data_IF_110898427250
#
_entry.id   IF_110898427250
#
_cell.length_a   1.000
_cell.length_b   1.000
_cell.length_c   1.000
_cell.angle_alpha   90.00
_cell.angle_beta   90.00
_cell.angle_gamma   90.00
#
_symmetry.space_group_name_H-M   'P 1'
#
loop_
_entity.id
_entity.type
_entity.pdbx_description
1 polymer ?
#
# COMPACT_ATOMS: atom_id res chain seq x y z
N UNK A 1 -10.39 -6.89 -8.63
CA UNK A 1 -9.54 -6.69 -7.08
C UNK A 1 -9.19 -5.14 -7.41
N UNK A 2 -10.36 -4.18 -6.42
CA UNK A 2 -10.27 -3.00 -6.43
C UNK A 2 -9.24 -2.32 -5.30
N UNK A 3 -8.24 -1.55 -5.54
CA UNK A 3 -7.29 -1.07 -4.33
C UNK A 3 -7.89 -0.14 -3.55
N UNK A 4 -8.14 -0.04 -2.70
CA UNK A 4 -8.78 1.32 -2.09
C UNK A 4 -7.26 1.84 -1.35
N UNK A 5 -6.55 3.21 -1.46
CA UNK A 5 -5.83 3.69 -1.02
C UNK A 5 -6.13 4.11 0.54
N UNK A 6 -5.67 4.13 1.26
CA UNK A 6 -5.71 4.60 2.39
C UNK A 6 -4.67 5.25 3.67
N UNK A 7 -3.44 5.72 2.95
CA UNK A 7 -2.46 6.96 2.98
C UNK A 7 -3.28 8.04 3.75
N UNK A 8 -3.87 8.77 3.40
CA UNK A 8 -4.68 9.93 4.07
C UNK A 8 -5.10 9.41 5.60
N UNK A 9 -6.06 8.47 5.81
CA UNK A 9 -6.64 8.40 6.60
C UNK A 9 -5.59 8.27 8.33
N UNK A 10 -4.50 7.35 7.28
CA UNK A 10 -3.66 6.82 8.25
C UNK A 10 -2.15 7.74 8.67
N UNK A 11 -1.96 8.59 7.81
CA UNK A 11 -0.87 9.82 8.01
C UNK A 11 -1.16 10.91 8.72
N UNK A 12 -2.34 10.54 9.11
CA UNK A 12 -2.90 12.08 10.20
C UNK A 12 -2.57 11.53 11.74
N UNK A 13 -1.90 9.75 11.97
CA UNK A 13 -1.61 9.50 13.23
C UNK A 13 0.12 9.34 13.53
N UNK A 14 0.99 10.44 12.09
CA UNK A 14 2.31 9.99 12.17
C UNK A 14 3.22 11.42 12.75
N UNK A 15 2.11 12.44 12.38
CA UNK A 15 2.55 13.63 12.68
C UNK A 15 1.69 13.83 14.19
N UNK A 16 2.29 14.36 15.07
CA UNK A 16 1.78 15.47 15.90
C UNK A 16 0.78 16.84 15.87
N UNK A 17 1.90 17.59 14.73
CA UNK A 17 1.25 18.82 14.94
C UNK A 17 0.10 18.41 13.27
N UNK A 18 -0.62 17.14 13.40
CA UNK A 18 -1.18 17.14 11.82
C UNK A 18 -1.20 17.07 10.61
N UNK A 19 -1.44 16.83 9.34
CA UNK A 19 -1.52 17.46 8.26
C UNK A 19 -2.02 18.56 8.27
N UNK A 20 -1.69 19.26 6.90
CA UNK A 20 -2.78 20.55 6.61
C UNK A 20 -3.73 20.03 5.60
N UNK A 21 -5.03 21.09 5.18
CA UNK A 21 -6.05 20.66 3.77
C UNK A 21 -4.74 20.62 2.69
N UNK A 22 -3.67 21.46 2.51
CA UNK A 22 -3.23 21.43 1.13
C UNK A 22 -2.47 20.53 1.42
N UNK A 23 -1.57 19.64 2.32
CA UNK A 23 -0.85 18.20 1.98
C UNK A 23 -1.67 17.22 1.63
N UNK A 24 -2.87 17.27 2.46
CA UNK A 24 -3.73 15.76 1.92
C UNK A 24 -4.40 16.17 0.70
N UNK A 25 -4.51 17.63 0.20
CA UNK A 25 -5.07 17.39 -1.26
C UNK A 25 -3.95 17.13 -2.42
N UNK A 26 -2.65 17.56 -1.95
CA UNK A 26 -1.62 17.23 -2.72
C UNK A 26 -1.50 15.72 -2.97
N UNK A 27 -1.41 15.01 -2.08
CA UNK A 27 -1.63 13.47 -1.69
C UNK A 27 -2.33 12.89 -2.37
N UNK A 28 -3.79 13.43 -2.16
CA UNK A 28 -4.79 12.92 -2.90
C UNK A 28 -5.05 12.94 -4.57
N UNK A 29 -4.50 14.25 -5.09
CA UNK A 29 -4.13 14.47 -6.34
C UNK A 29 -3.21 13.13 -6.89
N UNK A 30 -2.22 12.75 -6.18
CA UNK A 30 -1.37 11.84 -6.45
C UNK A 30 -1.59 10.92 -6.74
N UNK A 31 -2.92 10.50 -5.89
CA UNK A 31 -3.15 8.89 -5.83
C UNK A 31 -4.00 8.82 -7.06
N UNK A 32 -5.21 9.81 -7.29
CA UNK A 32 -5.61 9.95 -8.48
C UNK A 32 -5.07 9.93 -9.52
N UNK A 33 -4.14 10.60 -9.73
CA UNK A 33 -3.05 10.27 -10.95
C UNK A 33 -2.95 8.92 -11.03
N UNK A 34 -2.06 8.16 -9.82
CA UNK A 34 -1.80 6.92 -10.01
C UNK A 34 -2.67 6.13 -10.61
N UNK A 35 -4.25 6.35 -10.21
CA UNK A 35 -5.37 5.65 -10.92
C UNK A 35 -5.65 4.35 -9.78
N UNK A 36 -5.93 4.67 -8.42
CA UNK A 36 -6.33 4.07 -7.62
C UNK A 36 -7.79 4.42 -7.98
N UNK A 37 -8.66 3.31 -7.73
CA UNK A 37 -10.53 3.64 -7.29
C UNK A 37 -10.77 3.83 -6.81
N UNK A 38 -10.07 3.99 -5.65
CA UNK A 38 -11.40 4.37 -3.59
C UNK A 38 -9.97 4.92 -3.02
N UNK A 39 -10.60 5.98 -2.63
CA UNK A 39 -8.95 6.94 -2.06
C UNK A 39 -9.82 7.52 -0.49
N UNK A 40 -9.21 6.91 0.55
CA UNK A 40 -9.96 6.66 1.99
C UNK A 40 -9.29 7.48 2.64
N UNK A 41 -10.12 8.71 2.94
CA UNK A 41 -9.42 9.68 3.80
C UNK A 41 -9.97 9.47 5.43
N UNK A 42 -9.54 10.77 6.23
CA UNK A 42 -9.96 10.98 7.34
C UNK A 42 -11.58 10.58 8.19
N UNK A 43 -11.79 11.66 9.21
CA UNK A 43 -12.98 11.46 9.37
C UNK A 43 -13.44 12.94 9.48
N UNK A 44 -14.80 13.22 8.79
CA UNK A 44 -15.12 14.68 8.72
C UNK A 44 -15.47 15.05 9.89
N UNK A 45 -16.32 14.35 10.69
CA UNK A 45 -16.53 15.40 11.96
C UNK A 45 -15.74 15.04 13.42
N UNK A 46 -14.56 14.81 13.08
CA UNK A 46 -13.03 14.82 13.98
C UNK A 46 -12.57 16.58 13.77
N UNK A 47 -12.80 17.03 12.53
CA UNK A 47 -12.28 18.54 12.24
C UNK A 47 -12.81 19.25 11.29
N UNK A 48 -12.98 20.07 11.24
CA UNK A 48 -13.35 21.20 9.55
C UNK A 48 -11.96 20.88 8.78
N UNK A 49 -10.69 20.54 9.18
CA UNK A 49 -9.72 20.45 7.71
C UNK A 49 -9.75 18.98 7.36
N UNK A 50 -10.71 18.09 8.23
CA UNK A 50 -10.46 16.95 7.80
C UNK A 50 -12.26 16.96 6.65
N UNK A 51 -12.60 17.68 6.97
CA UNK A 51 -14.49 17.52 6.57
C UNK A 51 -13.83 18.50 5.00
N UNK A 52 -13.22 19.41 4.85
CA UNK A 52 -12.92 20.55 3.73
C UNK A 52 -11.82 19.43 2.96
N UNK A 53 -11.29 18.88 3.66
CA UNK A 53 -10.28 17.63 2.51
C UNK A 53 -11.18 17.04 1.88
N UNK A 54 -12.19 16.34 2.24
CA UNK A 54 -13.06 15.30 1.92
C UNK A 54 -13.71 15.82 0.57
N UNK A 55 -14.48 17.11 1.27
CA UNK A 55 -15.06 18.05 0.03
C UNK A 55 -14.06 18.27 -1.46
N UNK A 56 -12.87 18.68 -0.84
CA UNK A 56 -11.73 19.09 -2.27
C UNK A 56 -11.61 17.89 -2.63
N UNK A 57 -11.36 16.72 -2.40
CA UNK A 57 -11.09 15.66 -2.80
C UNK A 57 -12.47 15.26 -3.51
N UNK A 58 -12.92 14.93 -3.11
CA UNK A 58 -14.28 14.32 -3.31
C UNK A 58 -14.96 15.59 -4.99
N UNK A 59 -14.39 16.72 -4.65
CA UNK A 59 -15.12 17.68 -6.38
C UNK A 59 -13.99 17.38 -7.11
N UNK A 60 -12.52 17.34 -6.63
CA UNK A 60 -11.69 17.11 -7.77
C UNK A 60 -11.11 15.59 -7.90
N UNK A 61 -11.33 14.79 -7.88
CA UNK A 61 -10.86 13.47 -7.89
C UNK A 61 -11.88 13.10 -9.01
N UNK A 62 -11.07 11.94 -10.08
CA UNK A 62 -11.31 10.76 -10.55
C UNK A 62 -12.10 9.54 -9.90
N UNK A 63 -11.32 9.03 -8.66
CA UNK A 63 -10.95 8.38 -7.56
C UNK A 63 -12.51 8.72 -7.00
N UNK A 64 -13.23 7.37 -6.55
CA UNK A 64 -14.43 7.59 -5.31
C UNK A 64 -13.11 8.15 -4.19
N UNK A 65 -13.71 9.04 -3.44
CA UNK A 65 -13.45 9.37 -2.29
C UNK A 65 -14.18 9.00 -0.72
N UNK A 66 -13.99 7.88 0.33
CA UNK A 66 -14.31 7.19 0.91
C UNK A 66 -14.28 8.09 2.40
N UNK A 67 -14.67 8.86 3.25
CA UNK A 67 -14.00 9.15 4.43
C UNK A 67 -14.41 7.72 5.62
N UNK A 68 -13.91 7.94 6.06
CA UNK A 68 -14.26 6.75 7.55
C UNK A 68 -15.52 7.70 9.00
N UNK A 69 -16.71 7.10 9.24
CA UNK A 69 -17.50 7.38 10.01
C UNK A 69 -17.68 6.04 11.23
N UNK A 70 -18.08 6.51 12.50
CA UNK A 70 -18.11 5.64 13.21
C UNK A 70 -19.39 5.08 13.36
N UNK A 71 -19.96 4.55 13.93
CA UNK A 71 -21.44 3.65 13.77
C UNK A 71 -22.06 4.65 14.45
N UNK A 72 -22.86 5.58 14.16
CA UNK A 72 -23.48 6.95 14.81
C UNK A 72 -23.78 8.20 13.64
N UNK A 73 -25.20 8.14 13.83
CA UNK A 73 -25.80 8.92 12.72
C UNK A 73 -25.24 10.26 12.75
N UNK A 74 -24.95 11.02 13.73
CA UNK A 74 -23.99 12.44 13.48
C UNK A 74 -22.83 12.71 13.14
N UNK A 75 -22.08 11.63 13.08
CA UNK A 75 -20.64 10.93 12.00
C UNK A 75 -21.30 11.03 10.89
N UNK A 76 -21.80 10.22 10.23
CA UNK A 76 -22.13 10.12 9.08
C UNK A 76 -22.90 11.21 8.77
N UNK A 77 -24.03 12.36 9.36
CA UNK A 77 -24.03 13.39 9.01
C UNK A 77 -23.18 14.40 8.97
N UNK A 78 -22.49 14.29 9.73
CA UNK A 78 -21.05 15.13 9.13
C UNK A 78 -20.00 14.71 8.07
N UNK A 79 -20.22 13.32 7.84
CA UNK A 79 -19.38 13.21 6.66
C UNK A 79 -20.40 13.51 5.14
N UNK A 80 -21.79 13.28 5.06
CA UNK A 80 -22.42 13.62 4.09
C UNK A 80 -22.75 14.78 3.34
N UNK A 81 -22.37 15.92 5.13
CA UNK A 81 -22.14 17.42 4.68
C UNK A 81 -20.72 17.79 3.72
N UNK A 82 -19.71 17.08 3.60
CA UNK A 82 -18.65 16.78 2.85
C UNK A 82 -18.87 16.23 1.59
N UNK A 83 -20.17 15.64 1.23
CA UNK A 83 -20.50 14.99 -0.43
C UNK A 83 -19.88 14.05 -0.81
N UNK A 84 -18.71 13.29 -0.14
CA UNK A 84 -18.21 12.02 -0.40
C UNK A 84 -19.17 10.91 -1.34
N UNK A 85 -18.25 10.55 -2.22
CA UNK A 85 -18.97 9.29 -3.08
C UNK A 85 -19.56 8.19 -2.54
N UNK A 86 -18.59 7.72 -1.25
CA UNK A 86 -19.27 6.73 -0.21
C UNK A 86 -18.43 7.26 1.15
N UNK A 87 -19.21 6.42 2.13
CA UNK A 87 -18.99 6.40 3.67
C UNK A 87 -18.46 4.95 3.90
N UNK A 88 -17.68 4.92 4.95
CA UNK A 88 -16.70 3.92 5.23
C UNK A 88 -17.24 3.81 7.06
N UNK A 89 -18.51 2.84 7.17
CA UNK A 89 -18.79 3.26 8.83
C UNK A 89 -18.09 2.06 9.55
N UNK A 90 -16.90 2.27 10.84
CA UNK A 90 -16.86 1.33 11.70
C UNK A 90 -17.38 0.51 12.90
N UNK A 91 -17.40 -0.95 12.64
CA UNK A 91 -18.42 -1.83 13.32
C UNK A 91 -17.48 -2.70 14.12
N UNK A 92 -17.19 -2.77 15.57
CA UNK A 92 -16.15 -3.34 16.17
C UNK A 92 -16.61 -5.51 16.09
N UNK A 93 -16.36 -6.10 15.74
CA UNK A 93 -17.23 -7.69 15.82
C UNK A 93 -16.79 -8.58 16.35
N UNK A 94 -15.78 -8.68 16.76
CA UNK A 94 -14.56 -9.37 18.18
C UNK A 94 -15.23 -8.86 19.33
N UNK A 95 -15.48 -10.03 19.83
CA UNK A 95 -15.68 -10.20 21.37
C UNK A 95 -15.21 -9.35 22.45
N UNK A 96 -13.36 -9.01 22.22
CA UNK A 96 -12.27 -8.77 22.99
C UNK A 96 -12.37 -6.99 22.93
N UNK A 97 -13.26 -6.66 21.72
CA UNK A 97 -13.63 -5.36 21.36
C UNK A 97 -15.27 -4.57 21.85
N UNK A 98 -15.89 -5.53 21.52
CA UNK A 98 -17.37 -5.51 22.02
C UNK A 98 -17.59 -5.21 23.58
N UNK A 99 -16.29 -6.05 24.19
CA UNK A 99 -16.92 -6.14 25.75
C UNK A 99 -15.78 -4.84 26.19
N UNK A 100 -14.28 -4.53 26.19
CA UNK A 100 -13.63 -3.91 26.67
C UNK A 100 -13.52 -2.27 26.28
N UNK A 101 -14.16 -2.26 25.27
CA UNK A 101 -13.92 -0.72 24.05
C UNK A 101 -15.54 -0.06 24.27
N UNK A 102 -16.43 -1.13 23.98
CA UNK A 102 -17.84 0.01 24.21
C UNK A 102 -18.73 -0.59 24.81
N UNK A 103 -19.03 -2.03 25.86
CA UNK A 103 -19.42 -2.47 26.78
C UNK A 103 -20.66 -2.77 26.18
N UNK A 104 -20.78 -2.99 24.87
CA UNK A 104 -22.47 -3.68 24.29
C UNK A 104 -21.70 -4.82 23.37
N UNK A 105 -23.33 -5.58 23.29
CA UNK A 105 -23.57 -6.74 22.50
C UNK A 105 -23.14 -6.44 21.61
N UNK A 106 -22.98 -7.73 20.42
CA UNK A 106 -22.80 -7.23 18.67
C UNK A 106 -23.71 -7.03 17.97
N UNK A 107 -25.23 -7.49 18.63
CA UNK A 107 -26.07 -6.66 17.95
C UNK A 107 -26.79 -5.47 18.15
N UNK A 108 -26.46 -5.26 19.49
CA UNK A 108 -26.67 -3.45 19.76
C UNK A 108 -25.84 -2.60 18.89
N UNK A 109 -24.20 -3.43 18.40
CA UNK A 109 -23.31 -2.81 17.88
C UNK A 109 -23.69 -2.95 16.23
N UNK A 110 -24.40 -3.56 15.42
CA UNK A 110 -24.86 -4.30 14.34
C UNK A 110 -26.11 -2.98 14.20
N UNK A 111 -27.13 -2.98 15.28
CA UNK A 111 -27.92 -2.31 15.25
C UNK A 111 -27.88 -0.46 14.75
N UNK A 112 -26.95 0.02 15.92
CA UNK A 112 -26.01 1.40 15.42
C UNK A 112 -25.23 1.27 13.79
N UNK A 113 -24.91 0.42 13.56
CA UNK A 113 -24.42 0.00 12.21
C UNK A 113 -25.37 0.48 11.34
N UNK A 114 -26.46 -0.18 11.54
CA UNK A 114 -27.71 -0.16 11.08
C UNK A 114 -28.31 1.21 10.49
N UNK A 115 -28.53 2.04 11.35
CA UNK A 115 -29.21 2.98 11.97
C UNK A 115 -27.89 4.32 10.66
N UNK A 116 -26.78 3.64 11.09
CA UNK A 116 -25.66 4.56 10.51
C UNK A 116 -25.47 4.60 8.56
N UNK A 117 -26.02 3.23 8.65
CA UNK A 117 -26.13 2.88 6.98
C UNK A 117 -27.13 3.64 6.30
N UNK A 118 -28.59 3.29 7.23
CA UNK A 118 -29.52 3.96 6.88
C UNK A 118 -29.53 5.14 6.51
N UNK A 119 -28.94 6.23 7.36
CA UNK A 119 -28.57 7.58 7.26
C UNK A 119 -27.70 7.64 6.18
N UNK A 120 -26.66 7.39 6.06
CA UNK A 120 -26.13 7.37 4.90
C UNK A 120 -27.01 7.10 3.12
N UNK A 121 -27.57 6.60 3.23
CA UNK A 121 -28.81 5.77 2.50
C UNK A 121 -29.75 7.23 2.30
N UNK A 122 -30.06 7.55 3.33
CA UNK A 122 -30.98 8.70 3.06
C UNK A 122 -30.40 9.97 2.66
N UNK A 123 -29.56 9.93 2.91
CA UNK A 123 -28.44 11.33 2.32
C UNK A 123 -27.94 11.17 0.49
N UNK A 124 -28.59 9.69 0.05
CA UNK A 124 -27.74 9.70 -1.50
C UNK A 124 -26.70 9.13 -1.24
N UNK A 125 -25.72 8.31 -0.11
CA UNK A 125 -24.39 8.06 -0.50
C UNK A 125 -24.23 6.42 0.07
N UNK A 126 -23.66 6.34 -0.94
CA UNK A 126 -23.30 4.97 -0.59
C UNK A 126 -22.60 3.94 0.57
N UNK A 127 -22.58 3.11 1.05
CA UNK A 127 -21.85 2.68 2.05
C UNK A 127 -21.06 1.61 2.13
N UNK A 128 -19.67 1.57 2.46
CA UNK A 128 -18.96 0.75 3.10
C UNK A 128 -18.85 0.24 4.62
N UNK A 129 -18.85 -1.07 4.70
CA UNK A 129 -18.98 -1.38 6.38
C UNK A 129 -17.63 -2.00 6.65
N UNK A 130 -17.00 -1.70 7.57
CA UNK A 130 -15.71 -2.13 7.84
C UNK A 130 -15.89 -2.99 9.43
N UNK A 131 -15.69 -4.52 9.20
CA UNK A 131 -15.49 -4.82 10.62
C UNK A 131 -13.97 -4.86 11.16
N UNK A 132 -14.49 -3.96 11.95
CA UNK A 132 -13.19 -3.88 12.61
C UNK A 132 -12.87 -4.80 13.99
N UNK A 133 -11.64 -5.56 13.45
CA UNK A 133 -11.25 -7.10 14.09
C UNK A 133 -11.72 -8.17 13.82
N UNK A 134 -12.15 -8.54 12.84
CA UNK A 134 -12.52 -9.45 12.52
C UNK A 134 -11.86 -10.62 12.24
N UNK A 135 -10.73 -10.22 11.59
CA UNK A 135 -9.85 -11.98 12.10
C UNK A 135 -9.72 -12.53 13.54
N UNK A 136 -10.22 -11.59 14.30
CA UNK A 136 -9.96 -12.37 16.03
C UNK A 136 -11.68 -12.98 16.51
N UNK A 137 -12.54 -12.19 15.29
CA UNK A 137 -13.84 -13.23 15.59
C UNK A 137 -14.03 -14.51 15.33
N UNK A 138 -14.90 -15.43 15.81
CA UNK A 138 -15.43 -16.20 15.35
C UNK A 138 -16.20 -16.05 13.61
N UNK A 139 -15.68 -16.88 13.25
CA UNK A 139 -16.77 -17.00 11.65
C UNK A 139 -18.13 -16.72 11.61
N UNK A 140 -18.58 -17.24 12.43
CA UNK A 140 -20.56 -16.96 12.68
C UNK A 140 -20.78 -15.50 12.81
N UNK A 141 -19.55 -15.17 13.38
CA UNK A 141 -20.19 -13.32 13.69
C UNK A 141 -19.94 -13.21 12.55
N UNK A 142 -18.81 -12.75 11.78
CA UNK A 142 -18.47 -12.58 10.49
C UNK A 142 -20.00 -12.20 9.67
N UNK A 143 -19.92 -13.69 9.71
CA UNK A 143 -20.99 -14.55 8.06
C UNK A 143 -22.28 -13.50 8.33
N UNK A 144 -22.79 -13.31 9.83
CA UNK A 144 -23.67 -12.93 10.28
C UNK A 144 -23.82 -10.76 9.81
N UNK A 145 -22.59 -10.93 9.88
CA UNK A 145 -22.75 -8.87 9.32
C UNK A 145 -23.13 -8.99 7.59
N UNK A 146 -22.57 -10.24 6.92
CA UNK A 146 -23.22 -10.58 5.59
C UNK A 146 -24.36 -10.23 5.23
N UNK A 147 -25.00 -11.38 6.38
CA UNK A 147 -26.45 -11.87 5.94
C UNK A 147 -27.37 -10.57 6.61
N UNK A 148 -26.98 -9.65 7.53
CA UNK A 148 -27.35 -8.39 7.89
C UNK A 148 -27.38 -6.86 7.03
N UNK A 149 -26.01 -6.53 6.32
CA UNK A 149 -25.76 -5.78 5.25
C UNK A 149 -25.67 -6.02 4.13
N UNK A 150 -26.81 -5.57 3.82
CA UNK A 150 -26.50 -5.31 1.76
C UNK A 150 -25.64 -4.24 1.58
N UNK A 151 -24.13 -4.27 1.53
CA UNK A 151 -23.56 -2.97 1.09
C UNK A 151 -22.02 -3.96 1.20
N UNK A 152 -20.77 -3.53 0.60
CA UNK A 152 -19.60 -3.82 0.62
C UNK A 152 -18.82 -4.23 2.17
N UNK A 153 -18.36 -5.19 1.75
CA UNK A 153 -17.88 -5.20 3.77
C UNK A 153 -16.62 -5.51 3.61
N UNK A 154 -15.78 -4.68 4.33
CA UNK A 154 -14.32 -4.64 4.94
C UNK A 154 -13.91 -5.24 5.93
N UNK A 155 -12.99 -6.69 5.64
CA UNK A 155 -12.33 -7.47 7.02
C UNK A 155 -11.34 -6.42 7.69
N UNK A 156 -10.75 -6.33 8.66
CA UNK A 156 -9.60 -5.43 9.66
C UNK A 156 -9.11 -6.34 10.07
N UNK A 157 -7.84 -6.80 9.95
CA UNK A 157 -6.63 -7.28 10.90
C UNK A 157 -6.65 -6.15 11.50
N UNK A 158 -7.10 -5.96 12.66
CA UNK A 158 -6.62 -4.54 13.76
C UNK A 158 -5.49 -4.28 14.21
N UNK A 159 -4.78 -5.64 14.46
CA UNK A 159 -4.05 -6.03 15.13
C UNK A 159 -2.50 -6.58 14.35
N UNK A 160 -2.82 -6.78 13.57
CA UNK A 160 -1.56 -7.22 12.28
C UNK A 160 -1.19 -8.64 12.73
N UNK A 161 -2.15 -9.56 13.89
CA UNK A 161 -1.68 -11.13 13.70
C UNK A 161 -2.06 -11.75 13.40
N UNK A 162 -2.37 -11.82 11.65
CA UNK A 162 -2.44 -12.98 11.35
C UNK A 162 -1.61 -13.54 9.91
N UNK A 163 -0.95 -14.50 9.88
CA UNK A 163 -0.42 -15.22 8.59
C UNK A 163 -1.16 -15.63 7.73
N UNK A 164 -0.75 -15.68 6.06
CA UNK A 164 -0.93 -16.18 5.15
C UNK A 164 -1.68 -17.56 5.52
N UNK A 165 -1.74 -18.57 6.11
CA UNK A 165 -2.16 -19.94 6.05
C UNK A 165 -3.24 -19.87 6.92
N UNK A 166 -3.27 -18.87 7.75
CA UNK A 166 -4.75 -18.61 8.73
C UNK A 166 -5.64 -17.79 7.82
N UNK A 167 -4.88 -16.51 6.83
CA UNK A 167 -5.98 -15.65 6.05
C UNK A 167 -6.97 -16.92 5.24
N UNK A 168 -5.81 -17.73 4.11
CA UNK A 168 -6.56 -18.12 3.43
C UNK A 168 -7.63 -19.46 4.12
N UNK A 169 -7.45 -19.80 5.14
CA UNK A 169 -8.08 -20.72 5.73
C UNK A 169 -9.48 -20.03 6.43
N UNK A 170 -9.57 -18.73 6.97
CA UNK A 170 -10.77 -17.82 7.23
C UNK A 170 -11.24 -17.47 6.53
N UNK A 171 -10.75 -17.14 5.51
CA UNK A 171 -11.76 -16.76 4.43
C UNK A 171 -12.19 -17.51 3.38
N UNK A 172 -11.93 -18.93 3.70
CA UNK A 172 -12.77 -20.33 3.31
C UNK A 172 -13.75 -20.55 4.02
N UNK A 173 -13.20 -20.79 5.28
CA UNK A 173 -14.24 -20.89 6.33
C UNK A 173 -15.77 -19.98 6.60
N UNK A 174 -15.39 -18.72 6.33
CA UNK A 174 -16.37 -17.62 5.69
C UNK A 174 -17.40 -17.96 4.65
N UNK A 175 -16.50 -17.92 3.26
CA UNK A 175 -17.22 -18.73 1.96
C UNK A 175 -18.40 -20.25 2.36
N UNK A 176 -17.82 -20.79 3.05
CA UNK A 176 -18.16 -22.23 3.76
C UNK A 176 -19.63 -21.51 4.57
N UNK A 177 -19.45 -20.59 5.28
CA UNK A 177 -20.24 -20.17 5.98
C UNK A 177 -21.45 -19.60 4.95
N UNK A 178 -21.95 -19.38 3.22
CA UNK A 178 -22.40 -18.37 2.68
C UNK A 178 -22.29 -17.03 2.91
N UNK A 179 -20.55 -16.88 3.07
CA UNK A 179 -20.38 -15.12 2.79
C UNK A 179 -20.19 -14.84 1.54
N UNK A 180 -20.80 -14.11 0.97
CA UNK A 180 -20.47 -13.13 0.12
C UNK A 180 -19.26 -12.61 -0.42
N UNK A 181 -18.21 -13.41 -1.04
CA UNK A 181 -16.62 -13.14 -0.63
C UNK A 181 -16.18 -11.78 -1.79
N UNK A 182 -17.27 -11.91 -2.55
CA UNK A 182 -16.93 -10.95 -3.90
C UNK A 182 -17.80 -9.33 -3.44
N UNK A 183 -18.46 -9.45 -2.46
CA UNK A 183 -18.87 -8.36 -1.71
C UNK A 183 -17.52 -8.11 -0.48
N UNK A 184 -16.47 -8.48 -0.27
CA UNK A 184 -15.51 -8.65 0.89
C UNK A 184 -14.69 -7.42 0.17
N UNK A 185 -13.92 -6.72 1.15
CA UNK A 185 -12.13 -6.26 1.00
C UNK A 185 -12.26 -6.21 2.42
N UNK A 186 -10.30 -6.75 2.04
CA UNK A 186 -9.63 -7.02 3.20
C UNK A 186 -9.23 -5.43 3.59
N UNK A 187 -8.28 -5.64 4.99
CA UNK A 187 -7.64 -4.58 5.58
C UNK A 187 -6.66 -5.13 6.20
N UNK A 188 -5.40 -5.08 6.03
CA UNK A 188 -4.39 -5.88 7.00
C UNK A 188 -3.23 -5.02 7.42
N UNK A 189 -2.90 -5.15 8.99
CA UNK A 189 -1.57 -4.54 9.28
C UNK A 189 -0.57 -5.17 9.91
N UNK A 190 0.29 -4.48 9.74
CA UNK A 190 1.72 -5.04 9.61
C UNK A 190 2.66 -5.67 10.31
N UNK A 191 2.46 -5.52 11.77
CA UNK A 191 2.57 -5.70 13.52
C UNK A 191 3.55 -7.18 13.02
N UNK A 192 3.14 -7.88 12.35
CA UNK A 192 4.04 -9.15 11.98
C UNK A 192 4.55 -9.58 10.16
N UNK A 193 4.58 -8.27 10.04
CA UNK A 193 5.68 -8.02 8.92
C UNK A 193 5.08 -9.12 7.44
N UNK A 194 3.51 -9.04 7.67
CA UNK A 194 2.50 -10.03 6.81
C UNK A 194 1.18 -9.20 6.05
N UNK A 195 1.12 -7.93 6.11
CA UNK A 195 0.14 -7.55 5.69
C UNK A 195 -0.16 -7.95 3.95
N UNK A 196 1.19 -6.81 3.65
CA UNK A 196 1.51 -7.45 2.00
C UNK A 196 1.01 -8.67 1.43
N UNK A 197 1.78 -10.03 2.37
CA UNK A 197 1.57 -11.09 1.66
C UNK A 197 -0.22 -11.95 2.00
N UNK A 198 -0.54 -11.58 3.12
CA UNK A 198 -2.11 -11.70 3.52
C UNK A 198 -2.88 -10.98 2.36
N UNK A 199 -2.61 -9.22 2.14
CA UNK A 199 -3.65 -9.17 1.32
C UNK A 199 -3.53 -9.95 -0.51
N UNK A 200 -1.90 -10.36 -0.53
CA UNK A 200 -2.04 -11.26 -2.00
C UNK A 200 -2.78 -12.17 -1.72
N UNK A 201 -2.69 -13.30 -0.81
CA UNK A 201 -3.57 -14.43 -0.56
C UNK A 201 -4.76 -14.36 -0.18
N UNK A 202 -5.51 -13.14 0.17
CA UNK A 202 -6.85 -12.52 0.14
C UNK A 202 -7.24 -12.65 -1.03
N UNK A 203 -6.57 -11.63 -1.69
CA UNK A 203 -7.05 -11.61 -3.55
C UNK A 203 -7.77 -12.83 -4.16
N UNK A 204 -6.44 -13.90 -3.83
CA UNK A 204 -6.77 -15.30 -4.51
C UNK A 204 -7.94 -16.02 -3.96
N UNK A 205 -8.65 -15.59 -2.98
CA UNK A 205 -9.95 -16.10 -2.47
C UNK A 205 -11.31 -15.60 -2.98
N UNK A 206 -10.78 -14.32 -4.26
CA UNK A 206 -12.13 -13.70 -5.35
C UNK A 206 -12.62 -12.59 -4.18
N UNK A 207 -11.59 -12.44 -3.16
CA UNK A 207 -12.33 -10.84 -2.86
C UNK A 207 -12.13 -9.93 -3.35
N UNK A 208 -12.81 -8.43 -3.52
CA UNK A 208 -13.35 -7.70 -4.75
C UNK A 208 -12.26 -6.48 -3.88
N UNK A 209 -11.84 -6.21 -3.40
CA UNK A 209 -11.35 -5.05 -2.44
C UNK A 209 -10.07 -5.38 -1.63
N UNK A 210 -8.73 -4.54 -1.79
CA UNK A 210 -7.48 -4.74 -0.86
C UNK A 210 -7.39 -3.32 -0.33
N UNK A 211 -7.54 -3.05 1.01
CA UNK A 211 -6.98 -1.59 1.54
C UNK A 211 -5.37 -1.85 1.89
N UNK A 212 -4.65 -0.51 1.09
CA UNK A 212 -3.55 -0.63 1.22
C UNK A 212 -3.22 0.84 1.45
N UNK A 213 -1.91 0.95 2.04
CA UNK A 213 -1.07 2.36 1.72
C UNK A 213 0.20 3.01 1.67
N UNK A 214 0.57 4.06 0.76
CA UNK A 214 1.60 4.27 0.33
C UNK A 214 2.93 4.13 1.30
N UNK A 215 4.04 3.53 0.93
CA UNK A 215 4.47 2.95 1.78
C UNK A 215 4.76 2.09 3.03
N UNK A 216 3.83 1.54 3.02
CA UNK A 216 3.03 0.54 4.21
C UNK A 216 2.94 1.78 5.47
N UNK A 217 2.72 2.87 5.09
CA UNK A 217 2.61 3.68 6.39
C UNK A 217 1.30 3.80 7.29
N UNK A 218 1.50 3.66 8.75
CA UNK A 218 0.16 3.80 9.29
C UNK A 218 0.44 4.21 11.24
N UNK A 219 -0.26 4.09 12.25
CA UNK A 219 0.50 3.75 13.65
C UNK A 219 1.01 2.65 13.57
N UNK A 220 1.46 1.98 14.75
CA UNK A 220 2.61 1.10 15.34
C UNK A 220 3.22 0.29 13.71
N UNK A 221 3.14 -0.46 13.16
CA UNK A 221 4.00 -1.15 12.39
C UNK A 221 3.32 -0.87 10.36
N UNK A 222 2.41 -0.30 10.75
CA UNK A 222 1.79 0.08 9.39
C UNK A 222 0.51 -1.05 8.63
N UNK A 223 0.89 -0.47 7.50
CA UNK A 223 -0.46 -1.45 6.61
C UNK A 223 0.65 -2.30 5.87
N UNK A 224 -0.43 -3.18 4.96
CA UNK A 224 0.14 -3.63 3.35
C UNK A 224 0.35 -2.33 2.27
N UNK A 225 1.76 -2.94 1.74
CA UNK A 225 1.71 -1.22 1.21
C UNK A 225 1.63 -1.05 -0.22
N UNK A 226 0.78 -0.18 -0.68
CA UNK A 226 0.20 0.24 -1.81
C UNK A 226 1.07 -0.24 -3.25
N UNK A 227 2.37 -0.23 -2.77
CA UNK A 227 3.61 0.16 -4.03
C UNK A 227 3.63 -1.76 -4.33
N UNK A 228 3.82 -2.38 -3.13
CA UNK A 228 4.30 -3.71 -3.07
C UNK A 228 3.39 -4.74 -3.75
N UNK A 229 1.94 -4.35 -3.23
CA UNK A 229 0.61 -4.88 -3.55
C UNK A 229 0.24 -5.00 -4.82
N UNK A 230 0.91 -3.87 -5.21
CA UNK A 230 0.72 -3.51 -7.21
C UNK A 230 1.75 -3.90 -8.07
N UNK A 231 3.22 -4.02 -7.24
CA UNK A 231 4.37 -4.52 -7.99
C UNK A 231 3.81 -6.02 -7.86
N UNK A 232 3.64 -6.75 -7.18
CA UNK A 232 3.25 -8.41 -6.67
C UNK A 232 2.03 -8.88 -7.59
N UNK A 233 1.25 -7.91 -7.72
CA UNK A 233 0.20 -8.17 -8.92
C UNK A 233 0.29 -8.39 -10.32
N UNK A 234 1.23 -7.21 -10.69
CA UNK A 234 1.75 -6.82 -11.74
C UNK A 234 2.34 -8.06 -12.54
N UNK A 235 3.34 -8.36 -11.48
CA UNK A 235 4.91 -9.41 -11.56
C UNK A 235 4.29 -10.34 -11.81
N UNK A 236 2.67 -11.01 -11.50
CA UNK A 236 2.46 -12.39 -11.48
C UNK A 236 1.28 -12.21 -12.55
N UNK A 237 1.34 -11.33 -13.79
CA UNK A 237 0.57 -11.20 -14.81
C UNK A 237 -1.05 -10.63 -14.44
N UNK A 238 -0.87 -10.44 -13.48
CA UNK A 238 -2.97 -10.22 -13.56
C UNK A 238 -2.49 -8.09 -13.13
N UNK A 239 -3.51 -7.46 -13.40
CA UNK A 239 -3.55 -6.60 -13.64
C UNK A 239 -4.55 -5.88 -12.64
N UNK A 240 -3.24 -4.71 -11.63
CA UNK A 240 -3.37 -4.04 -10.28
C UNK A 240 -4.36 -3.34 -10.52
N UNK A 241 -4.88 -2.67 -11.80
CA UNK A 241 -6.21 -1.91 -11.85
C UNK A 241 -5.83 -0.26 -11.71
N UNK A 242 -4.39 0.16 -12.00
CA UNK A 242 -3.55 0.99 -11.59
C UNK A 242 -2.59 1.86 -12.97
N UNK A 243 -2.09 2.57 -12.84
CA UNK A 243 -1.13 3.27 -13.59
C UNK A 243 0.06 2.92 -13.25
N UNK A 244 0.53 1.91 -13.68
CA UNK A 244 2.02 1.25 -13.36
C UNK A 244 3.12 2.00 -13.24
N UNK A 245 3.28 2.63 -14.39
CA UNK A 245 4.71 3.79 -14.70
C UNK A 245 4.53 4.50 -13.86
N UNK A 246 3.32 5.04 -13.11
CA UNK A 246 3.06 5.92 -11.90
C UNK A 246 3.64 5.89 -10.76
N UNK A 247 4.13 4.08 -10.67
CA UNK A 247 3.79 3.83 -9.08
C UNK A 247 4.95 4.28 -7.98
N UNK A 248 6.26 4.22 -8.47
CA UNK A 248 7.22 5.00 -7.57
C UNK A 248 7.36 6.91 -7.96
N UNK A 249 6.61 7.19 -8.81
CA UNK A 249 6.44 8.51 -8.90
C UNK A 249 6.05 9.47 -7.86
N UNK A 250 4.27 8.58 -8.44
CA UNK A 250 3.40 9.31 -7.06
C UNK A 250 3.55 8.52 -5.64
N UNK A 251 4.40 7.70 -5.52
CA UNK A 251 4.66 7.19 -4.03
C UNK A 251 5.29 8.17 -3.32
N UNK A 252 6.50 8.46 -4.37
CA UNK A 252 7.44 9.79 -3.57
C UNK A 252 6.83 10.71 -3.40
N UNK A 253 5.61 11.41 -4.33
CA UNK A 253 5.21 12.94 -4.10
C UNK A 253 4.51 12.67 -2.85
N UNK A 254 3.61 11.52 -2.72
CA UNK A 254 2.61 11.21 -1.43
C UNK A 254 3.59 11.56 -0.40
N UNK A 255 4.43 10.62 -0.45
CA UNK A 255 5.64 10.61 0.86
C UNK A 255 5.97 12.13 1.10
N UNK A 256 6.24 12.72 0.04
CA UNK A 256 7.03 14.44 0.19
C UNK A 256 5.99 15.05 0.88
N UNK A 257 4.59 15.28 0.48
CA UNK A 257 3.29 15.78 0.72
C UNK A 257 3.23 15.54 2.12
N UNK A 258 2.92 14.62 2.54
CA UNK A 258 2.41 14.79 3.71
C UNK A 258 3.80 14.58 4.86
N UNK A 259 4.97 14.40 4.75
CA UNK A 259 6.20 14.59 5.13
C UNK A 259 6.43 13.56 5.68
N UNK A 260 6.68 12.23 5.16
CA UNK A 260 6.65 11.06 5.66
C UNK A 260 8.02 10.60 4.79
N UNK A 261 8.57 9.57 4.49
CA UNK A 261 9.79 8.96 4.13
C UNK A 261 9.76 7.54 4.46
N UNK A 262 10.25 6.81 3.51
CA UNK A 262 10.92 5.44 3.90
C UNK A 262 12.07 5.25 3.73
N UNK A 263 12.41 3.71 4.30
CA UNK A 263 13.94 3.38 4.21
C UNK A 263 14.52 2.94 2.69
N UNK A 264 15.59 3.62 2.61
CA UNK A 264 16.40 2.95 1.59
C UNK A 264 16.45 1.69 0.43
N UNK A 265 15.84 0.47 1.66
CA UNK A 265 15.95 -0.48 1.17
C UNK A 265 14.18 -0.89 1.49
N UNK A 266 13.20 0.08 1.43
CA UNK A 266 11.23 -0.39 1.25
C UNK A 266 11.30 -0.66 -0.06
N UNK A 267 10.80 -1.98 -0.54
CA UNK A 267 10.90 -2.48 -1.51
C UNK A 267 9.97 -1.49 -2.30
N UNK A 268 10.21 -1.74 -3.77
CA UNK A 268 9.53 -0.98 -4.85
C UNK A 268 9.87 0.35 -4.96
N UNK A 269 9.80 1.23 -3.93
CA UNK A 269 10.19 2.67 -3.38
C UNK A 269 11.12 2.85 -3.30
N UNK A 270 12.28 1.86 -2.60
CA UNK A 270 13.38 2.49 -1.78
C UNK A 270 14.54 2.71 -2.57
N UNK A 271 15.16 3.68 -2.63
CA UNK A 271 16.75 3.98 -3.81
C UNK A 271 17.48 2.56 -3.83
N UNK A 272 17.63 2.01 -2.50
CA UNK A 272 18.62 0.72 -2.78
C UNK A 272 17.78 -0.48 -3.14
N UNK A 273 16.71 -0.83 -2.96
CA UNK A 273 15.55 -1.73 -4.01
C UNK A 273 16.02 -2.13 -5.00
N UNK A 274 16.29 -0.65 -5.73
CA UNK A 274 16.63 -1.45 -7.30
C UNK A 274 17.80 -1.04 -7.80
N UNK A 275 18.87 -1.27 -6.72
CA UNK A 275 20.50 -0.96 -6.97
C UNK A 275 21.04 -2.88 -6.84
N UNK A 276 21.87 -2.93 -8.22
CA UNK A 276 22.06 -4.02 -8.70
C UNK A 276 23.59 -3.66 -8.01
N UNK A 277 24.07 -4.16 -7.30
CA UNK A 277 25.72 -4.81 -6.60
C UNK A 277 26.28 -5.70 -8.03
N UNK A 278 27.09 -5.11 -8.96
CA UNK A 278 27.60 -5.82 -10.03
C UNK A 278 28.82 -6.78 -9.76
N UNK A 279 28.34 -8.04 -9.28
CA UNK A 279 29.66 -8.72 -8.95
C UNK A 279 30.22 -9.26 -10.18
N UNK A 280 29.50 -9.60 -11.51
CA UNK A 280 29.70 -10.46 -12.37
C UNK A 280 29.24 -9.55 -13.61
N UNK A 281 29.99 -9.78 -14.89
CA UNK A 281 29.70 -9.04 -16.40
C UNK A 281 27.93 -9.45 -16.65
N UNK A 282 27.70 -10.44 -16.01
CA UNK A 282 26.40 -11.10 -16.54
C UNK A 282 25.05 -10.29 -16.04
N UNK A 283 25.53 -9.36 -14.92
CA UNK A 283 24.42 -8.61 -14.12
C UNK A 283 24.23 -7.15 -14.67
N UNK A 284 25.26 -7.01 -15.43
CA UNK A 284 25.51 -5.45 -16.70
C UNK A 284 24.56 -5.61 -17.95
N UNK A 285 24.58 -7.00 -18.53
CA UNK A 285 24.29 -7.21 -20.02
C UNK A 285 22.52 -7.79 -19.94
N UNK A 286 22.63 -8.70 -18.39
CA UNK A 286 21.44 -9.26 -18.34
C UNK A 286 20.66 -9.10 -17.17
N UNK A 287 20.41 -7.53 -16.87
CA UNK A 287 19.47 -7.62 -15.37
C UNK A 287 18.84 -8.09 -14.89
N UNK A 288 17.71 -8.76 -16.53
CA UNK A 288 16.33 -9.65 -15.66
C UNK A 288 16.77 -10.58 -15.04
N UNK A 289 17.84 -11.51 -15.40
CA UNK A 289 18.34 -12.42 -14.67
C UNK A 289 18.30 -12.26 -12.66
N UNK A 290 18.54 -10.82 -12.39
CA UNK A 290 18.86 -10.48 -10.92
C UNK A 290 17.17 -9.87 -10.75
N UNK A 291 16.35 -9.59 -11.09
CA UNK A 291 16.03 -8.56 -10.71
C UNK A 291 13.91 -9.24 -11.24
N UNK A 292 12.90 -9.25 -9.84
CA UNK A 292 11.70 -9.78 -9.83
C UNK A 292 11.23 -8.96 -10.55
N UNK A 293 11.51 -7.57 -11.38
CA UNK A 293 10.78 -6.85 -12.63
C UNK A 293 11.68 -5.86 -13.11
N UNK A 294 11.08 -4.96 -13.84
CA UNK A 294 12.11 -3.90 -14.59
C UNK A 294 11.76 -2.48 -13.87
N UNK A 295 12.60 -2.28 -13.01
CA UNK A 295 12.48 -0.72 -12.25
C UNK A 295 11.51 0.32 -13.10
N UNK A 296 11.65 -0.09 -14.46
CA UNK A 296 11.37 1.41 -15.52
C UNK A 296 9.98 0.92 -15.76
N UNK A 297 9.53 0.20 -15.20
CA UNK A 297 8.14 0.06 -15.83
C UNK A 297 7.73 0.54 -14.33
N UNK A 298 7.75 0.79 -13.60
CA UNK A 298 7.29 0.80 -12.49
C UNK A 298 7.52 2.52 -12.29
N UNK A 299 8.05 3.00 -13.43
CA UNK A 299 8.16 4.62 -12.85
C UNK A 299 9.62 4.93 -12.29
N UNK A 300 10.56 3.50 -11.64
CA UNK A 300 11.75 3.74 -10.78
C UNK A 300 12.85 4.22 -12.09
N UNK A 301 13.66 3.66 -11.21
CA UNK A 301 15.32 3.58 -12.14
C UNK A 301 16.39 2.72 -11.74
N UNK A 302 16.58 1.62 -12.39
CA UNK A 302 18.03 0.58 -11.92
C UNK A 302 19.23 1.41 -12.04
N UNK A 303 20.01 0.97 -10.28
CA UNK A 303 20.75 1.75 -10.49
C UNK A 303 22.05 0.58 -10.79
N UNK A 304 23.15 0.48 -10.97
CA UNK A 304 24.22 -0.10 -10.82
C UNK A 304 25.57 0.19 -9.66
N UNK A 305 25.87 -0.66 -8.93
CA UNK A 305 26.69 -0.45 -8.13
C UNK A 305 27.99 -1.22 -8.53
N UNK A 306 29.48 -0.41 -8.36
CA UNK A 306 30.55 -1.35 -8.18
C UNK A 306 31.59 -1.16 -7.36
N UNK A 307 31.68 -1.96 -6.77
CA UNK A 307 33.22 -2.17 -5.69
C UNK A 307 33.92 -2.97 -5.42
N UNK A 308 34.51 -3.84 -4.29
CA UNK A 308 35.19 -4.44 -4.17
C UNK A 308 35.13 -5.70 -4.86
N UNK A 309 33.11 -6.25 -4.96
CA UNK A 309 32.86 -7.49 -5.38
C UNK A 309 32.89 -7.30 -6.92
N UNK A 310 33.07 -6.67 -7.42
CA UNK A 310 33.56 -6.81 -8.97
C UNK A 310 34.20 -7.64 -9.62
N UNK A 311 33.77 -8.52 -9.96
CA UNK A 311 34.84 -9.64 -10.61
C UNK A 311 35.51 -9.10 -12.07
N UNK A 312 36.34 -10.06 -12.61
CA UNK A 312 36.80 -9.65 -13.21
C UNK A 312 36.38 -9.42 -14.47
N UNK A 313 34.88 -10.28 -14.93
CA UNK A 313 34.68 -10.46 -16.39
C UNK A 313 33.49 -8.81 -16.10
N UNK A 314 33.13 -8.22 -15.25
CA UNK A 314 32.57 -7.36 -14.74
C UNK A 314 33.45 -5.72 -15.34
N UNK A 315 34.80 -6.35 -14.59
CA UNK A 315 35.75 -5.29 -15.13
C UNK A 315 36.04 -5.20 -16.54
N UNK A 316 36.14 -6.33 -16.92
CA UNK A 316 36.28 -6.40 -18.83
C UNK A 316 34.92 -5.74 -19.63
N UNK A 317 34.12 -6.22 -18.76
CA UNK A 317 32.70 -5.26 -19.45
C UNK A 317 32.81 -4.05 -19.55
N UNK A 318 33.03 -3.40 -18.10
CA UNK A 318 33.30 -2.16 -18.50
C UNK A 318 34.51 -1.57 -19.06
N UNK A 319 35.32 -2.06 -19.50
CA UNK A 319 36.30 -1.61 -20.03
C UNK A 319 36.06 -1.76 -22.07
N UNK A 320 35.21 -2.98 -22.19
CA UNK A 320 34.71 -3.28 -23.58
C UNK A 320 33.73 -2.01 -23.86
N UNK A 321 32.74 -1.12 -22.04
CA UNK A 321 31.83 -0.35 -22.78
C UNK A 321 32.49 1.08 -22.97
N UNK A 322 33.55 1.21 -22.35
CA UNK A 322 34.26 2.23 -22.96
C UNK A 322 35.53 2.19 -24.29
N UNK A 323 35.22 1.20 -24.85
CA UNK A 323 36.14 1.18 -26.13
C UNK A 323 37.55 0.68 -26.04
N UNK A 324 37.65 0.26 -24.65
CA UNK A 324 39.46 -0.04 -24.07
C UNK A 324 39.34 -1.68 -24.05
N UNK A 325 40.70 -2.07 -24.93
CA UNK A 325 40.68 -3.68 -24.76
C UNK A 325 41.10 -4.44 -23.15
N UNK A 326 40.28 -5.13 -23.17
CA UNK A 326 40.20 -5.86 -21.18
C UNK A 326 41.83 -6.39 -21.66
N UNK A 327 42.89 -5.98 -21.13
CA UNK A 327 43.80 -6.97 -20.99
C UNK A 327 44.01 -7.22 -19.36
N UNK A 328 44.75 -8.10 -19.08
CA UNK A 328 44.95 -8.54 -18.18
C UNK A 328 45.02 -7.59 -16.64
N UNK A 329 46.33 -6.69 -17.32
CA UNK A 329 47.04 -5.29 -16.36
C UNK A 329 46.05 -4.44 -16.46
N UNK A 330 45.42 -4.54 -17.08
CA UNK A 330 43.84 -2.98 -17.12
C UNK A 330 43.09 -3.58 -16.33
N UNK A 331 42.55 -4.77 -16.46
CA UNK A 331 41.30 -5.34 -15.84
C UNK A 331 41.81 -5.19 -14.04
N UNK A 332 43.24 -5.87 -13.77
CA UNK A 332 43.92 -5.47 -12.50
C UNK A 332 43.89 -4.32 -12.02
N UNK A 333 44.41 -3.45 -12.65
CA UNK A 333 44.08 -1.72 -12.19
C UNK A 333 42.85 -1.14 -11.81
N UNK A 334 42.16 -1.83 -12.83
CA UNK A 334 40.59 -1.25 -12.95
C UNK A 334 39.76 -1.50 -11.15
N UNK A 335 40.00 -2.81 -10.75
CA UNK A 335 39.88 -3.78 -10.10
C UNK A 335 40.50 -3.04 -8.34
N UNK A 336 41.50 -2.84 -8.69
CA UNK A 336 42.18 -2.32 -7.75
C UNK A 336 41.66 -0.74 -7.36
N UNK A 337 41.23 0.22 -8.44
CA UNK A 337 40.37 1.52 -8.29
C UNK A 337 39.18 1.23 -7.90
N UNK A 338 38.43 0.28 -8.35
CA UNK A 338 36.89 0.40 -7.74
C UNK A 338 36.91 0.39 -6.50
N UNK A 339 38.26 -0.77 -5.82
CA UNK A 339 38.04 -1.15 -4.07
C UNK A 339 38.43 -0.17 -3.46
N UNK A 340 39.45 0.81 -4.16
CA UNK A 340 39.53 1.79 -3.28
C UNK A 340 39.03 3.10 -3.28
N UNK A 341 38.04 3.04 -4.70
CA UNK A 341 37.16 3.85 -4.77
C UNK A 341 36.00 3.70 -3.95
N UNK A 342 35.25 2.76 -3.47
CA UNK A 342 34.25 1.70 -2.85
C UNK A 342 33.37 1.84 -3.77
N UNK A 343 32.05 1.90 -2.93
CA UNK A 343 30.61 1.70 -4.04
C UNK A 343 30.55 3.03 -4.55
N UNK A 344 30.44 2.85 -6.04
CA UNK A 344 30.68 3.92 -7.26
C UNK A 344 29.47 3.58 -7.94
N UNK A 345 28.84 4.74 -8.57
CA UNK A 345 27.53 4.66 -9.52
C UNK A 345 28.38 4.05 -10.87
N UNK A 346 27.44 3.62 -11.98
CA UNK A 346 27.85 2.92 -13.11
C UNK A 346 28.76 4.50 -13.97
N UNK A 347 28.29 5.79 -13.92
CA UNK A 347 29.02 6.88 -14.23
C UNK A 347 30.77 6.97 -14.04
N UNK A 348 30.77 7.07 -12.57
CA UNK A 348 32.24 6.67 -12.32
C UNK A 348 32.31 5.84 -12.47
N UNK A 349 32.06 3.97 -12.45
CA UNK A 349 33.07 3.33 -12.48
C UNK A 349 33.33 3.28 -14.26
N UNK A 350 32.40 3.92 -15.47
CA UNK A 350 32.93 4.30 -16.36
C UNK A 350 34.22 5.25 -16.77
N UNK A 351 34.41 5.94 -16.14
CA UNK A 351 35.12 6.98 -15.74
C UNK A 351 36.55 6.80 -15.30
N UNK A 352 36.52 5.86 -14.11
CA UNK A 352 37.56 4.88 -13.38
C UNK A 352 38.15 3.93 -15.00
N UNK A 353 37.41 3.27 -15.90
CA UNK A 353 37.85 2.61 -16.91
C UNK A 353 38.48 3.24 -18.05
N UNK A 354 37.99 4.54 -18.18
CA UNK A 354 38.86 5.30 -19.23
C UNK A 354 40.22 5.95 -18.90
N UNK A 355 40.34 4.97 -17.26
CA UNK A 355 41.75 5.87 -17.27
C UNK A 355 42.78 4.68 -16.98
N UNK A 356 42.69 3.73 -17.63
CA UNK A 356 43.39 2.65 -16.51
C UNK A 356 43.68 1.79 -17.88
#
# INVERSE_FOLDING_TARGET
MKLCDITLRTASRLSNDGLTVEQRVEAGQALDRLGVPLVGTGRPAAGAAERETTERLAADLSADVVPRCRAAVDDVAAALAADPDAVEVLVPVSDVRLERRLGCSRDEAFDRASEAVLRAREGGVDVHLALVDAFRAEVPAVAGAFGRFDCPIVLADTVGARTPPFVAGFLRTLADASADLTRAGVRFRDDLGCATANALVAAETGIDRVDASVGGIGGRAGHAATEEVVAATETRGADAGVTTAEIVPACRDILRAIGASVGERKAVVGEAATTLAVGDGASLNDPAAFEPFDPGAFGGRRRFVFDSWTDPEGARELLRRVDREPTAGAVERLLERLTEAGPVERETALELAEEV
#
